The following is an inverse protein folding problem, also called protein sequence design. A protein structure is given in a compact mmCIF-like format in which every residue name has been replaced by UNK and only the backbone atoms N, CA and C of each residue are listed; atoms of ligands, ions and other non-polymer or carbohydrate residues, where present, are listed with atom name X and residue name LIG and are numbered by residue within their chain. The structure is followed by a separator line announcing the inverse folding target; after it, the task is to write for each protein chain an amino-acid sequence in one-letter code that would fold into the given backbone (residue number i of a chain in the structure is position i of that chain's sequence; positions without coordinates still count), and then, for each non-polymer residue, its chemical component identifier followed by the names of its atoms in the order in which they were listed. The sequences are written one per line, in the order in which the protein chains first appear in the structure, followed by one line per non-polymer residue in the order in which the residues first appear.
data_IF_649557777814
#
_entry.id   IF_649557777814
#
_cell.length_a   1.000
_cell.length_b   1.000
_cell.length_c   1.000
_cell.angle_alpha   90.00
_cell.angle_beta   90.00
_cell.angle_gamma   90.00
#
_symmetry.space_group_name_H-M   'P 1'
#
loop_
_entity.id
_entity.type
_entity.pdbx_description
1 polymer ?
#
# COMPACT_ATOMS: atom_id res chain seq x y z
N UNK A 1 -2.93 -10.82 12.85
CA UNK A 1 -1.29 -10.68 12.73
C UNK A 1 -1.29 -11.04 10.94
N UNK A 2 -2.18 -12.09 10.18
CA UNK A 2 -1.94 -11.49 8.63
C UNK A 2 -2.51 -10.80 7.92
N UNK A 3 -3.42 -10.20 8.38
CA UNK A 3 -3.96 -9.37 7.67
C UNK A 3 -3.41 -7.88 7.25
N UNK A 4 -2.80 -7.29 8.71
CA UNK A 4 -1.87 -6.26 8.75
C UNK A 4 -0.81 -6.63 7.61
N UNK A 5 -0.09 -7.40 7.69
CA UNK A 5 0.97 -7.87 7.16
C UNK A 5 0.65 -7.95 5.43
N UNK A 6 -0.81 -8.82 5.16
CA UNK A 6 -1.50 -8.41 3.74
C UNK A 6 -1.34 -6.79 2.98
N UNK A 7 -1.79 -6.53 4.06
CA UNK A 7 -2.27 -4.72 3.55
C UNK A 7 -0.84 -4.09 3.36
N UNK A 8 -0.68 -4.42 4.10
CA UNK A 8 1.36 -3.46 4.02
C UNK A 8 2.07 -4.03 2.56
N UNK A 9 2.28 -5.72 2.41
CA UNK A 9 2.57 -6.01 1.00
C UNK A 9 2.14 -5.31 -0.09
N UNK A 10 0.04 -5.40 0.06
CA UNK A 10 -0.16 -4.43 -1.34
C UNK A 10 -0.20 -3.35 -1.11
N UNK A 11 0.45 -2.53 -0.19
CA UNK A 11 1.09 -0.89 -0.31
C UNK A 11 -1.05 -0.30 -0.13
N UNK A 12 -1.42 -1.15 0.97
CA UNK A 12 -2.88 -0.67 1.68
C UNK A 12 -2.24 -0.37 3.38
N UNK A 13 -3.31 -0.06 4.02
CA UNK A 13 -3.29 0.50 5.43
C UNK A 13 -3.82 -0.78 6.38
N UNK A 14 -3.80 -1.10 7.58
CA UNK A 14 -4.66 -1.59 8.39
C UNK A 14 -5.02 -0.96 9.98
N UNK A 15 -6.03 -0.61 9.88
CA UNK A 15 -7.12 -0.60 11.04
C UNK A 15 -7.87 -1.77 11.55
N UNK A 16 -7.66 -2.05 13.30
CA UNK A 16 -7.94 -3.24 13.83
C UNK A 16 -8.59 -2.03 14.83
N UNK A 17 -10.11 -2.92 15.17
CA UNK A 17 -10.86 -1.89 15.89
C UNK A 17 -11.46 -2.91 17.10
N UNK A 18 -11.62 -2.43 18.08
CA UNK A 18 -12.22 -3.28 19.05
C UNK A 18 -13.62 -3.32 19.74
N UNK A 19 -14.11 -3.93 20.88
CA UNK A 19 -15.25 -3.63 21.48
C UNK A 19 -15.15 -2.15 22.42
N UNK A 20 -15.43 -0.86 22.32
CA UNK A 20 -14.86 -0.02 23.01
C UNK A 20 -13.69 1.17 22.37
N UNK A 21 -13.06 0.57 21.03
CA UNK A 21 -12.64 1.75 20.07
C UNK A 21 -13.44 2.59 19.49
N UNK A 22 -12.76 3.94 19.12
CA UNK A 22 -13.49 5.04 18.76
C UNK A 22 -13.17 4.37 17.01
N UNK A 23 -15.01 4.28 16.72
CA UNK A 23 -14.89 3.92 15.75
C UNK A 23 -15.19 5.36 14.84
N UNK A 24 -14.94 6.01 15.02
CA UNK A 24 -15.38 7.67 14.49
C UNK A 24 -13.57 7.53 14.14
N UNK A 25 -12.88 7.37 14.95
CA UNK A 25 -11.63 7.44 14.80
C UNK A 25 -10.83 6.87 13.63
N UNK A 26 -11.41 5.44 13.88
CA UNK A 26 -10.73 4.41 12.94
C UNK A 26 -11.49 4.97 11.44
N UNK A 27 -12.81 5.28 11.21
CA UNK A 27 -13.01 5.73 9.93
C UNK A 27 -12.28 7.05 9.36
N UNK A 28 -11.75 7.74 10.22
CA UNK A 28 -11.21 9.00 10.12
C UNK A 28 -9.84 8.57 9.47
N UNK A 29 -9.05 7.85 9.65
CA UNK A 29 -7.83 7.15 9.40
C UNK A 29 -7.75 6.86 8.24
N UNK A 30 -9.25 5.95 8.10
CA UNK A 30 -9.19 5.14 6.31
C UNK A 30 -9.58 6.13 5.05
N UNK A 31 -10.32 7.31 5.66
CA UNK A 31 -10.61 8.61 4.69
C UNK A 31 -9.33 9.57 4.17
N UNK A 32 -8.90 9.75 5.64
CA UNK A 32 -7.52 10.39 5.40
C UNK A 32 -6.58 9.36 4.30
N UNK A 33 -6.53 8.35 4.58
CA UNK A 33 -5.66 7.39 3.64
C UNK A 33 -6.26 6.96 2.48
N UNK A 34 -7.49 6.99 2.18
CA UNK A 34 -7.76 7.29 0.44
C UNK A 34 -7.68 8.40 -0.07
N UNK A 35 -8.00 9.67 0.10
CA UNK A 35 -7.49 11.06 -0.10
C UNK A 35 -5.96 11.14 -0.18
N UNK A 36 -5.30 10.05 0.25
CA UNK A 36 -3.56 10.45 -0.04
C UNK A 36 -3.10 9.25 -1.01
N UNK A 37 -4.08 9.10 -1.69
CA UNK A 37 -3.50 7.37 -2.85
C UNK A 37 -3.92 8.24 -3.88
N UNK A 38 -2.33 7.40 -4.48
CA UNK A 38 -1.95 8.02 -5.93
C UNK A 38 -1.93 6.94 -6.66
N UNK A 39 -2.45 7.00 -8.47
CA UNK A 39 -1.61 5.69 -9.04
C UNK A 39 -0.59 6.39 -9.65
N UNK A 40 0.41 5.41 -9.68
CA UNK A 40 1.63 5.50 -10.79
C UNK A 40 1.88 4.62 -11.51
N UNK A 41 1.91 4.63 -12.95
CA UNK A 41 1.76 3.97 -13.76
C UNK A 41 3.20 3.36 -14.54
N UNK A 42 3.80 2.08 -14.39
CA UNK A 42 4.88 2.25 -15.51
C UNK A 42 4.56 1.12 -16.21
N UNK A 43 5.27 1.22 -17.20
CA UNK A 43 5.84 -0.06 -18.55
C UNK A 43 6.78 -1.21 -18.07
N UNK A 44 6.22 -2.48 -17.47
CA UNK A 44 6.99 -3.62 -17.65
C UNK A 44 8.20 -3.30 -18.16
N UNK A 45 9.97 -3.61 -17.54
CA UNK A 45 10.94 -3.33 -18.43
C UNK A 45 10.89 -5.48 -19.35
N UNK A 46 10.29 -6.24 -18.58
CA UNK A 46 10.14 -7.29 -19.66
C UNK A 46 8.90 -7.96 -18.94
N UNK A 47 8.83 -8.88 -20.41
CA UNK A 47 7.48 -9.33 -20.51
C UNK A 47 8.01 -11.34 -19.78
N UNK A 48 8.48 -11.70 -18.81
CA UNK A 48 8.92 -13.32 -18.90
C UNK A 48 8.20 -13.74 -17.69
N UNK A 49 7.08 -13.38 -17.36
CA UNK A 49 6.04 -13.85 -16.45
C UNK A 49 6.44 -14.26 -15.03
N UNK A 50 7.58 -13.35 -14.65
CA UNK A 50 8.27 -13.58 -13.12
C UNK A 50 8.07 -12.39 -12.63
N UNK A 51 7.97 -13.09 -11.42
CA UNK A 51 8.12 -11.92 -10.41
C UNK A 51 9.01 -10.62 -10.05
N UNK A 52 8.60 -9.60 -10.66
CA UNK A 52 9.31 -8.73 -9.95
C UNK A 52 9.35 -7.42 -9.03
N UNK A 53 10.43 -6.95 -8.40
CA UNK A 53 10.25 -5.99 -7.00
C UNK A 53 9.85 -4.50 -7.46
N UNK A 54 8.89 -3.96 -6.63
CA UNK A 54 8.98 -1.94 -7.14
C UNK A 54 9.50 -1.72 -5.66
N UNK A 55 9.91 -0.55 -6.27
CA UNK A 55 10.99 0.23 -4.81
C UNK A 55 10.02 2.24 -5.45
N UNK A 56 9.21 2.69 -4.48
CA UNK A 56 8.74 3.66 -4.73
C UNK A 56 9.68 4.74 -3.76
N UNK A 57 10.35 6.05 -4.42
CA UNK A 57 10.94 6.69 -3.29
C UNK A 57 10.26 8.00 -3.81
N UNK A 58 10.64 8.82 -2.31
CA UNK A 58 10.38 10.12 -2.34
C UNK A 58 11.46 10.72 -1.90
N UNK A 59 11.36 11.86 -2.34
CA UNK A 59 12.85 12.78 -2.46
C UNK A 59 12.20 13.56 -0.94
N UNK A 60 11.13 14.12 -0.42
CA UNK A 60 11.07 14.82 0.82
C UNK A 60 11.08 13.76 2.02
N UNK A 61 11.72 14.29 3.02
CA UNK A 61 12.14 13.65 4.13
C UNK A 61 10.90 13.77 5.11
N UNK A 62 10.55 12.75 5.53
CA UNK A 62 9.60 12.38 6.84
C UNK A 62 8.34 11.95 6.50
N UNK A 63 8.35 11.61 4.84
CA UNK A 63 7.23 10.62 4.54
C UNK A 63 7.64 9.18 3.78
N UNK A 64 6.81 8.63 4.67
CA UNK A 64 6.68 6.60 4.47
C UNK A 64 5.68 6.42 3.26
N UNK A 65 6.72 6.11 1.71
CA UNK A 65 5.77 5.78 0.74
C UNK A 65 5.16 4.01 1.07
N UNK A 66 4.04 4.25 0.97
CA UNK A 66 3.62 2.83 1.10
C UNK A 66 2.65 2.35 -0.31
N UNK A 67 3.53 1.06 -0.88
CA UNK A 67 3.22 0.66 -2.40
C UNK A 67 3.34 -0.65 -2.25
N UNK A 68 2.41 -1.51 -2.80
CA UNK A 68 2.89 -2.56 -3.93
C UNK A 68 4.40 -3.15 -3.61
N UNK A 69 4.99 -4.43 -3.12
CA UNK A 69 6.10 -4.32 -2.93
C UNK A 69 6.92 -4.91 -4.41
N UNK A 70 5.52 -5.76 -5.20
CA UNK A 70 6.06 -6.44 -6.08
C UNK A 70 4.96 -6.58 -7.68
N UNK A 71 5.35 -7.42 -8.68
CA UNK A 71 4.09 -7.45 -9.42
C UNK A 71 4.46 -9.07 -10.35
N UNK A 72 3.90 -9.61 -11.07
CA UNK A 72 4.52 -10.29 -11.73
C UNK A 72 3.88 -10.10 -12.92
N UNK A 73 5.10 -9.69 -14.19
CA UNK A 73 5.13 -9.78 -15.15
C UNK A 73 4.15 -10.54 -16.00
N UNK A 74 3.64 -9.42 -17.28
CA UNK A 74 2.42 -10.30 -18.15
C UNK A 74 3.24 -11.18 -19.54
N UNK A 75 3.14 -12.49 -19.71
CA UNK A 75 3.80 -13.00 -21.14
C UNK A 75 3.51 -12.26 -22.54
#
# INVERSE_FOLDING_TARGET
PGLARTALETGGGYSEVRPRDDLGAAFAAVVTELHSQYLIGFTPPKRDGKKHDIQVRVSQGGLEPRARKSYIAPK
#
